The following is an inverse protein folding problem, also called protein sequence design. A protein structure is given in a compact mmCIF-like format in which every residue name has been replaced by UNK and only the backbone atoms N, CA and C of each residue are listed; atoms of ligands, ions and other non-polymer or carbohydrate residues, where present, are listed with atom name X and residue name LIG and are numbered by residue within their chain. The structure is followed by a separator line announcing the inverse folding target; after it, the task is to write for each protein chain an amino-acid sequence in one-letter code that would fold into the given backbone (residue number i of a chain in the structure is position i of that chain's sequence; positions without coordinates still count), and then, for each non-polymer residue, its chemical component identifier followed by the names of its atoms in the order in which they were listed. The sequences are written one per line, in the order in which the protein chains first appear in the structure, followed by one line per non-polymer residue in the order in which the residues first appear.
data_IF_085037535642
#
_entry.id   IF_085037535642
#
_cell.length_a   1.000
_cell.length_b   1.000
_cell.length_c   1.000
_cell.angle_alpha   90.00
_cell.angle_beta   90.00
_cell.angle_gamma   90.00
#
_symmetry.space_group_name_H-M   'P 1'
#
loop_
_entity.id
_entity.type
_entity.pdbx_description
1 polymer ?
#
# COMPACT_ATOMS: atom_id res chain seq x y z
N UNK A 1 -13.58 -50.25 -4.01
CA UNK A 1 -12.56 -49.64 -4.79
C UNK A 1 -13.45 -48.12 -5.22
N UNK A 2 -14.56 -48.48 -6.14
CA UNK A 2 -14.92 -46.99 -6.88
C UNK A 2 -15.60 -46.28 -5.78
N UNK A 3 -16.31 -46.88 -5.14
CA UNK A 3 -17.43 -45.35 -4.16
C UNK A 3 -16.36 -44.75 -3.18
N UNK A 4 -15.01 -44.97 -3.06
CA UNK A 4 -14.04 -44.70 -1.95
C UNK A 4 -13.65 -43.23 -3.32
N UNK A 5 -12.91 -43.59 -4.46
CA UNK A 5 -12.72 -42.96 -5.38
C UNK A 5 -13.93 -41.61 -5.47
N UNK A 6 -15.18 -42.13 -5.69
CA UNK A 6 -16.38 -41.07 -5.85
C UNK A 6 -16.48 -40.19 -4.45
N UNK A 7 -16.32 -40.87 -3.45
CA UNK A 7 -16.37 -39.72 -2.25
C UNK A 7 -15.19 -39.09 -1.95
N UNK A 8 -13.91 -39.52 -2.44
CA UNK A 8 -12.19 -38.41 -2.63
C UNK A 8 -12.45 -37.54 -3.70
N UNK A 9 -13.10 -37.89 -4.90
CA UNK A 9 -13.39 -36.78 -6.02
C UNK A 9 -14.65 -35.79 -5.58
N UNK A 10 -15.61 -36.16 -4.93
CA UNK A 10 -16.44 -34.77 -3.84
C UNK A 10 -15.71 -34.58 -3.15
N UNK A 11 -15.65 -34.77 -1.92
CA UNK A 11 -14.37 -33.82 -1.35
C UNK A 11 -13.63 -32.77 -1.83
N UNK A 12 -12.87 -33.93 -2.80
CA UNK A 12 -11.61 -32.71 -3.35
C UNK A 12 -12.31 -31.35 -4.62
N UNK A 13 -13.97 -31.72 -5.09
CA UNK A 13 -14.50 -30.58 -5.90
C UNK A 13 -14.98 -29.56 -4.57
N UNK A 14 -15.31 -29.95 -3.38
CA UNK A 14 -15.97 -29.40 -2.57
C UNK A 14 -15.01 -28.40 -1.72
N UNK A 15 -13.65 -29.10 -1.66
CA UNK A 15 -12.36 -28.00 -1.02
C UNK A 15 -12.19 -27.15 -2.27
N UNK A 16 -12.15 -27.48 -3.39
CA UNK A 16 -11.86 -26.52 -4.58
C UNK A 16 -13.18 -25.39 -4.17
N UNK A 17 -13.91 -25.78 -4.05
CA UNK A 17 -15.51 -24.85 -4.45
C UNK A 17 -15.07 -23.91 -3.37
N UNK A 18 -14.76 -24.24 -2.01
CA UNK A 18 -14.93 -23.25 -1.02
C UNK A 18 -13.35 -22.56 -0.95
N UNK A 19 -12.68 -23.18 -1.33
CA UNK A 19 -11.15 -22.55 -1.88
C UNK A 19 -11.57 -21.21 -2.90
N UNK A 20 -12.33 -21.23 -3.67
CA UNK A 20 -12.81 -20.31 -4.65
C UNK A 20 -13.22 -19.15 -3.86
N UNK A 21 -14.36 -19.52 -3.11
CA UNK A 21 -15.12 -18.54 -2.75
C UNK A 21 -14.08 -17.63 -1.99
N UNK A 22 -13.67 -18.14 -0.65
CA UNK A 22 -12.77 -17.43 0.51
C UNK A 22 -11.63 -16.49 -0.88
N UNK A 23 -11.43 -16.76 -2.05
CA UNK A 23 -10.78 -15.96 -2.80
C UNK A 23 -11.37 -14.59 -3.00
N UNK A 24 -12.48 -14.90 -3.51
CA UNK A 24 -13.71 -14.13 -4.56
C UNK A 24 -13.75 -12.93 -3.45
N UNK A 25 -14.27 -13.63 -2.32
CA UNK A 25 -14.54 -12.50 -1.01
C UNK A 25 -13.58 -11.74 -0.33
N UNK A 26 -12.30 -12.13 -0.27
CA UNK A 26 -11.11 -11.20 0.41
C UNK A 26 -10.33 -10.79 -0.51
N UNK A 27 -10.20 -10.98 -2.10
CA UNK A 27 -9.64 -10.75 -3.01
C UNK A 27 -8.47 -11.70 -2.89
N UNK A 28 -7.57 -11.89 -4.03
CA UNK A 28 -6.45 -12.53 -3.84
C UNK A 28 -4.79 -12.10 -3.58
N UNK A 29 -4.14 -12.29 -3.04
CA UNK A 29 -2.45 -11.48 -2.52
C UNK A 29 -2.20 -10.35 -2.71
N UNK A 30 -2.48 -10.26 -4.52
CA UNK A 30 -2.21 -8.65 -5.08
C UNK A 30 -3.15 -7.91 -4.59
N UNK A 31 -4.14 -7.95 -4.68
CA UNK A 31 -5.31 -7.36 -4.72
C UNK A 31 -5.25 -6.49 -3.00
N UNK A 32 -5.02 -7.38 -1.63
CA UNK A 32 -4.91 -6.82 -0.53
C UNK A 32 -3.31 -6.44 -0.26
N UNK A 33 -2.89 -6.43 -1.04
CA UNK A 33 -1.47 -5.72 -0.92
C UNK A 33 -1.72 -3.91 -1.60
N UNK A 34 -2.44 -4.36 -2.51
CA UNK A 34 -2.73 -3.43 -3.32
C UNK A 34 -3.85 -1.84 -2.28
N UNK A 35 -4.64 -2.47 -1.35
CA UNK A 35 -5.24 -2.08 -0.86
C UNK A 35 -4.94 -1.28 0.67
N UNK A 36 -3.78 -2.28 0.72
CA UNK A 36 -2.37 -1.51 1.81
C UNK A 36 -2.09 -0.49 1.29
N UNK A 37 -1.61 -0.74 0.49
CA UNK A 37 -0.97 0.29 -0.08
C UNK A 37 -1.37 1.49 -0.95
N UNK A 38 -2.53 1.67 -0.94
CA UNK A 38 -3.33 2.65 -0.96
C UNK A 38 -3.90 3.21 0.34
N UNK A 39 -3.82 2.95 1.05
CA UNK A 39 -3.93 3.21 2.84
C UNK A 39 -2.51 3.61 3.35
N UNK A 40 -1.52 2.97 2.98
CA UNK A 40 -0.19 3.88 3.34
C UNK A 40 0.14 4.92 2.83
N UNK A 41 -0.37 5.43 1.27
CA UNK A 41 -0.33 6.54 0.93
C UNK A 41 -0.86 7.82 1.12
N UNK A 42 -2.36 7.39 1.76
CA UNK A 42 -3.23 8.24 2.19
C UNK A 42 -2.97 8.90 3.50
N UNK A 43 -2.35 7.54 3.99
CA UNK A 43 -1.93 8.09 5.87
C UNK A 43 -0.59 9.21 5.70
N UNK A 44 0.29 8.87 4.59
CA UNK A 44 1.56 9.47 4.21
C UNK A 44 1.09 10.69 3.78
N UNK A 45 -0.04 11.08 3.25
CA UNK A 45 -0.59 12.54 2.38
C UNK A 45 -0.99 12.99 3.50
N UNK A 46 -1.92 12.31 4.83
CA UNK A 46 -2.61 13.35 5.75
C UNK A 46 -1.45 13.83 6.70
N UNK A 47 -0.34 13.10 6.67
CA UNK A 47 0.80 13.52 7.68
C UNK A 47 1.86 14.42 6.61
N UNK A 48 1.34 14.55 5.32
CA UNK A 48 2.30 15.57 4.66
C UNK A 48 1.87 17.22 4.18
N UNK A 49 2.85 17.92 4.78
CA UNK A 49 2.62 19.11 4.61
C UNK A 49 2.77 20.07 3.53
N UNK A 50 1.76 20.86 3.27
CA UNK A 50 1.57 21.72 1.69
C UNK A 50 2.75 22.52 1.38
N UNK A 51 3.10 22.28 -0.04
CA UNK A 51 4.72 23.15 -0.39
C UNK A 51 4.09 25.09 -0.42
N UNK A 52 5.18 25.47 0.35
CA UNK A 52 4.91 26.77 0.26
C UNK A 52 5.37 27.42 -0.99
N UNK A 53 5.46 26.70 -2.25
CA UNK A 53 5.67 27.42 -3.78
C UNK A 53 4.20 27.37 -4.78
N UNK A 54 3.94 25.75 -4.52
CA UNK A 54 2.47 25.73 -5.00
C UNK A 54 1.45 25.20 -4.42
N UNK A 55 1.28 25.09 -3.16
CA UNK A 55 0.20 24.29 -2.58
C UNK A 55 0.17 23.20 -2.77
N UNK A 56 0.52 22.49 -3.53
CA UNK A 56 0.33 20.83 -3.84
C UNK A 56 1.27 20.24 -2.46
N UNK A 57 0.60 18.95 -2.07
CA UNK A 57 0.69 18.16 -0.83
C UNK A 57 3.13 18.26 -1.38
N UNK A 58 3.17 17.91 -0.37
CA UNK A 58 4.82 17.10 -0.39
C UNK A 58 5.01 15.28 -0.32
N UNK A 59 5.80 15.23 -0.02
CA UNK A 59 6.43 13.94 0.22
C UNK A 59 7.64 14.04 0.88
N UNK A 60 7.86 12.97 1.69
CA UNK A 60 8.84 12.59 2.65
C UNK A 60 10.37 12.35 1.56
N UNK A 61 11.30 13.10 1.17
CA UNK A 61 12.47 12.36 0.47
C UNK A 61 13.89 12.32 1.24
N UNK A 62 14.49 11.38 1.13
CA UNK A 62 15.85 11.25 1.72
C UNK A 62 16.73 11.96 1.35
N UNK A 63 17.72 12.62 1.98
CA UNK A 63 18.94 13.34 1.09
C UNK A 63 20.14 12.94 2.27
N UNK A 64 21.34 12.94 1.70
CA UNK A 64 22.39 12.66 2.47
C UNK A 64 22.56 13.41 4.25
N UNK A 65 21.94 14.88 4.24
CA UNK A 65 21.85 15.33 5.45
C UNK A 65 20.64 15.05 6.15
N UNK A 66 19.85 14.06 5.79
CA UNK A 66 18.60 13.59 6.38
C UNK A 66 17.14 13.82 5.82
N UNK A 67 16.22 13.41 6.42
CA UNK A 67 14.80 13.58 5.59
C UNK A 67 14.29 14.96 5.39
N UNK A 68 13.61 15.13 4.07
CA UNK A 68 13.41 16.37 3.97
C UNK A 68 11.99 16.47 2.94
N UNK A 69 11.30 17.45 3.00
CA UNK A 69 9.69 17.23 2.72
C UNK A 69 10.34 18.01 0.96
N UNK A 70 9.86 17.27 -0.20
CA UNK A 70 10.25 17.94 -1.47
C UNK A 70 8.46 17.27 -1.76
N UNK A 71 8.05 18.72 -2.98
CA UNK A 71 7.08 18.76 -3.39
C UNK A 71 6.90 17.76 -4.41
N UNK A 72 5.49 17.19 -4.53
CA UNK A 72 4.93 16.04 -5.17
C UNK A 72 5.03 16.11 -6.72
N UNK A 73 5.32 17.84 -7.53
CA UNK A 73 4.95 17.88 -8.57
C UNK A 73 6.39 18.14 -9.01
N UNK A 74 7.26 18.22 -8.46
CA UNK A 74 8.62 17.72 -8.90
C UNK A 74 8.90 17.08 -10.57
N UNK A 75 9.23 17.86 -11.26
CA UNK A 75 10.69 18.18 -11.69
C UNK A 75 9.91 19.88 -11.69
N UNK A 76 8.20 20.47 -11.93
CA UNK A 76 7.97 21.70 -12.43
C UNK A 76 7.43 22.45 -11.14
N UNK A 77 8.03 21.77 -9.85
CA UNK A 77 7.86 22.47 -8.95
C UNK A 77 9.37 21.98 -7.64
N UNK A 78 10.31 22.95 -7.43
CA UNK A 78 11.71 22.71 -6.42
C UNK A 78 10.95 23.18 -5.61
N UNK A 79 10.04 23.06 -4.81
CA UNK A 79 9.66 23.30 -3.33
C UNK A 79 9.89 22.64 -2.54
N UNK A 80 10.74 22.72 -1.25
CA UNK A 80 11.22 21.69 -0.23
C UNK A 80 11.52 22.57 1.02
N UNK A 81 10.98 21.92 1.66
CA UNK A 81 10.40 22.24 3.37
C UNK A 81 11.68 21.44 4.11
N UNK A 82 12.53 21.63 5.40
CA UNK A 82 13.06 20.96 6.57
C UNK A 82 12.14 20.17 7.18
N UNK A 83 12.06 18.97 7.26
CA UNK A 83 11.82 18.16 8.33
C UNK A 83 12.12 18.67 9.61
N UNK A 84 11.80 19.45 10.34
CA UNK A 84 12.65 19.66 11.76
C UNK A 84 13.43 18.28 12.11
N UNK A 85 14.50 18.54 13.19
CA UNK A 85 15.43 17.63 13.91
C UNK A 85 14.64 17.69 15.19
N UNK A 86 13.39 17.05 15.01
CA UNK A 86 12.48 16.74 15.92
C UNK A 86 12.99 14.92 16.38
N UNK A 87 14.39 14.86 17.14
CA UNK A 87 14.91 13.42 17.54
C UNK A 87 16.53 13.53 17.90
N UNK A 88 17.01 14.36 18.03
CA UNK A 88 18.08 15.23 18.97
C UNK A 88 18.62 15.63 19.88
N UNK A 89 17.48 15.55 20.90
CA UNK A 89 18.26 15.57 22.48
C UNK A 89 18.22 14.58 23.16
#
# INVERSE_FOLDING_TARGET
MLIIIGRALTMLKRQIEAQGKTFEETGGFSERLTAKRIEAREQAKLASPECPLCGKSMRRRNSATGPFWGCSAFPDCKGTRPMGQEGLH
#
